data_IF_537718844978
#
_entry.id   IF_537718844978
#
_cell.length_a   1.000
_cell.length_b   1.000
_cell.length_c   1.000
_cell.angle_alpha   90.00
_cell.angle_beta   90.00
_cell.angle_gamma   90.00
#
_symmetry.space_group_name_H-M   'P 1'
#
loop_
_entity.id
_entity.type
_entity.pdbx_description
1 polymer ?
#
# COMPACT_ATOMS: atom_id res chain seq x y z
N UNK A 1 -21.39 15.15 -7.15
CA UNK A 1 -20.80 15.85 -7.96
C UNK A 1 -19.32 15.59 -7.77
N UNK A 2 -18.04 14.45 -9.01
CA UNK A 2 -17.30 14.30 -8.48
C UNK A 2 -15.92 15.71 -8.63
N UNK A 3 -15.60 15.92 -7.29
CA UNK A 3 -14.55 17.23 -7.08
C UNK A 3 -13.48 16.53 -8.24
N UNK A 4 -13.37 17.88 -8.75
CA UNK A 4 -12.80 17.51 -10.15
C UNK A 4 -10.91 17.60 -9.47
N UNK A 5 -10.53 16.13 -9.30
CA UNK A 5 -9.24 15.79 -8.56
C UNK A 5 -7.97 16.52 -9.96
N UNK A 6 -7.56 18.16 -9.24
CA UNK A 6 -6.62 18.30 -9.67
C UNK A 6 -5.39 17.86 -9.34
N UNK A 7 -5.16 16.71 -9.13
CA UNK A 7 -3.94 16.00 -8.96
C UNK A 7 -2.72 16.38 -9.29
N UNK A 8 -1.71 16.94 -8.75
CA UNK A 8 -0.25 17.14 -8.99
C UNK A 8 0.39 15.84 -8.99
N UNK A 9 1.27 15.37 -9.71
CA UNK A 9 1.95 14.35 -10.14
C UNK A 9 3.07 13.90 -8.59
N UNK A 10 3.44 15.11 -8.26
CA UNK A 10 3.63 15.47 -6.77
C UNK A 10 3.44 14.66 -5.83
N UNK A 11 2.18 15.19 -5.46
CA UNK A 11 0.65 14.80 -4.65
C UNK A 11 0.58 13.33 -4.54
N UNK A 12 0.41 12.54 -6.08
CA UNK A 12 0.28 10.97 -6.41
C UNK A 12 1.56 10.56 -5.54
N UNK A 13 2.72 11.00 -5.73
CA UNK A 13 4.10 10.36 -5.77
C UNK A 13 4.63 10.73 -3.91
N UNK A 14 3.99 11.48 -3.25
CA UNK A 14 3.93 11.70 -2.06
C UNK A 14 2.64 10.67 -1.26
N UNK A 15 1.47 10.52 -1.38
CA UNK A 15 0.77 9.57 -1.33
C UNK A 15 1.25 8.01 -1.36
N UNK A 16 1.55 7.61 -2.80
CA UNK A 16 2.65 7.00 -2.80
C UNK A 16 3.70 6.42 -2.34
N UNK A 17 4.65 7.02 -1.45
CA UNK A 17 5.43 6.93 -0.67
C UNK A 17 4.85 6.68 0.77
N UNK A 18 3.95 7.27 1.17
CA UNK A 18 3.50 6.96 2.34
C UNK A 18 2.62 5.37 2.40
N UNK A 19 1.52 4.95 1.15
CA UNK A 19 1.16 3.67 0.76
C UNK A 19 2.43 2.65 1.07
N UNK A 20 3.60 2.92 0.28
CA UNK A 20 4.74 2.32 0.73
C UNK A 20 5.27 2.13 2.18
N UNK A 21 5.56 3.42 2.48
CA UNK A 21 5.70 2.72 4.51
C UNK A 21 4.63 2.15 4.72
N UNK A 22 3.83 2.27 4.86
CA UNK A 22 2.67 1.77 5.11
C UNK A 22 2.40 -0.11 5.17
N UNK A 23 2.35 -0.24 3.88
CA UNK A 23 2.89 -2.14 3.90
C UNK A 23 4.14 -2.04 4.28
N UNK A 24 5.35 -1.21 4.00
CA UNK A 24 6.17 -1.88 5.08
C UNK A 24 6.15 -1.54 6.59
N UNK A 25 5.34 -1.04 7.00
CA UNK A 25 5.18 -1.15 8.46
C UNK A 25 4.08 -2.49 8.63
N UNK A 26 3.27 -2.70 8.06
CA UNK A 26 2.07 -3.90 8.18
C UNK A 26 2.89 -5.06 8.25
N UNK A 27 3.99 -5.41 7.09
CA UNK A 27 4.50 -6.14 7.58
C UNK A 27 5.55 -6.77 8.53
N UNK A 28 5.57 -6.16 9.27
CA UNK A 28 6.87 -5.85 10.55
C UNK A 28 5.70 -5.81 12.00
N UNK A 29 4.30 -5.88 11.79
CA UNK A 29 3.39 -5.89 12.90
C UNK A 29 3.38 -7.53 13.12
N UNK A 30 3.64 -8.43 12.35
CA UNK A 30 3.73 -9.92 12.78
C UNK A 30 4.37 -10.56 14.06
N UNK A 31 5.88 -9.74 13.35
CA UNK A 31 7.29 -10.07 14.82
C UNK A 31 7.10 -10.61 15.86
N UNK A 32 5.93 -9.85 16.54
CA UNK A 32 5.15 -10.07 18.02
C UNK A 32 4.73 -11.51 18.14
N UNK A 33 4.13 -11.91 16.93
CA UNK A 33 3.23 -13.20 17.37
C UNK A 33 3.64 -14.52 17.86
N UNK A 34 5.34 -14.77 17.68
CA UNK A 34 5.71 -15.97 18.17
C UNK A 34 5.30 -15.54 19.82
N UNK A 35 6.28 -14.72 20.12
CA UNK A 35 5.42 -14.41 22.00
C UNK A 35 4.82 -14.96 22.07
N UNK A 36 3.38 -14.04 21.87
CA UNK A 36 1.81 -14.54 21.95
C UNK A 36 1.76 -15.89 21.86
N UNK A 37 2.46 -16.78 20.92
CA UNK A 37 2.24 -17.97 20.57
C UNK A 37 2.89 -18.93 21.69
N UNK A 38 3.62 -18.48 22.31
CA UNK A 38 4.52 -19.02 23.48
C UNK A 38 3.85 -18.75 24.65
N UNK A 39 3.12 -17.71 24.74
CA UNK A 39 2.06 -17.17 26.39
C UNK A 39 1.46 -18.57 25.85
N UNK A 40 0.32 -18.76 25.03
CA UNK A 40 -0.83 -19.39 24.49
C UNK A 40 0.12 -20.96 24.89
N UNK A 41 0.93 -21.32 24.49
CA UNK A 41 1.64 -22.69 24.69
C UNK A 41 2.15 -23.30 25.99
N UNK A 42 2.25 -22.19 26.85
CA UNK A 42 2.34 -22.31 28.18
C UNK A 42 1.39 -22.56 29.08
N UNK A 43 0.23 -22.45 28.53
CA UNK A 43 -1.18 -22.94 29.33
C UNK A 43 -1.12 -23.87 29.25
N UNK A 44 -1.82 -24.89 30.33
CA UNK A 44 -2.14 -26.23 30.96
C UNK A 44 -3.42 -26.43 30.21
N UNK A 45 -3.44 -28.12 30.43
CA UNK A 45 -4.55 -28.89 29.39
C UNK A 45 -5.86 -27.85 29.69
N UNK A 46 -6.53 -27.81 30.41
CA UNK A 46 -7.60 -27.36 30.59
C UNK A 46 -7.81 -26.25 29.39
N UNK A 47 -6.99 -25.18 29.34
CA UNK A 47 -7.13 -24.57 28.25
C UNK A 47 -6.75 -24.81 26.74
N UNK A 48 -6.84 -25.57 26.20
CA UNK A 48 -6.83 -26.73 25.27
C UNK A 48 -7.25 -25.92 24.15
N UNK A 49 -8.57 -25.97 24.35
CA UNK A 49 -9.61 -25.07 23.35
C UNK A 49 -9.33 -23.82 23.47
N UNK A 50 -8.63 -23.04 24.23
CA UNK A 50 -8.41 -21.84 23.99
C UNK A 50 -7.00 -21.56 23.45
N UNK A 51 -5.91 -22.23 23.34
CA UNK A 51 -5.04 -22.66 23.02
C UNK A 51 -5.03 -22.88 21.27
N UNK A 52 -5.63 -23.35 20.89
CA UNK A 52 -6.10 -23.56 19.62
C UNK A 52 -7.02 -22.55 18.99
N UNK A 53 -7.97 -21.68 19.70
CA UNK A 53 -8.21 -20.66 18.93
C UNK A 53 -7.88 -19.65 18.77
N UNK A 54 -6.86 -19.72 19.95
CA UNK A 54 -5.56 -18.37 20.06
C UNK A 54 -4.87 -18.31 18.67
N UNK A 55 -4.42 -19.41 18.12
CA UNK A 55 -3.35 -19.93 17.20
C UNK A 55 -4.22 -19.59 16.00
N UNK A 56 -5.23 -19.88 15.94
CA UNK A 56 -6.19 -19.77 14.54
C UNK A 56 -6.03 -18.17 14.44
N UNK A 57 -6.52 -17.50 15.27
CA UNK A 57 -7.10 -16.33 15.43
C UNK A 57 -5.27 -15.08 15.25
N UNK A 58 -4.18 -16.05 15.31
CA UNK A 58 -2.68 -15.23 15.34
C UNK A 58 -2.44 -15.91 13.90
N UNK A 59 -2.84 -16.65 13.35
CA UNK A 59 -2.81 -17.18 11.98
C UNK A 59 -4.04 -16.39 11.02
N UNK A 60 -5.20 -16.18 11.53
CA UNK A 60 -6.24 -14.61 10.36
C UNK A 60 -5.17 -13.70 10.58
N UNK A 61 -4.95 -13.15 11.52
CA UNK A 61 -4.66 -12.06 11.86
C UNK A 61 -3.05 -11.83 11.26
N UNK A 62 -2.23 -12.74 11.03
CA UNK A 62 -1.36 -12.61 9.98
C UNK A 62 -1.48 -12.29 8.50
N UNK A 63 -2.58 -13.10 7.97
CA UNK A 63 -2.96 -13.20 6.61
C UNK A 63 -3.62 -11.47 6.23
N UNK A 64 -4.30 -11.31 7.47
CA UNK A 64 -4.95 -9.79 7.18
C UNK A 64 -3.66 -8.96 7.16
N UNK A 65 -2.99 -8.76 7.70
CA UNK A 65 -1.53 -8.19 7.39
C UNK A 65 -1.27 -8.13 6.29
N UNK A 66 -0.46 -9.09 5.90
CA UNK A 66 -0.05 -9.74 4.51
C UNK A 66 -0.73 -8.65 3.61
N UNK A 67 -2.19 -9.33 3.77
CA UNK A 67 -3.41 -8.67 2.46
C UNK A 67 -3.44 -7.20 2.51
N UNK A 68 -3.31 -6.37 3.47
CA UNK A 68 -3.43 -5.36 3.96
C UNK A 68 -1.90 -4.29 3.16
N UNK A 69 -0.75 -5.60 3.67
CA UNK A 69 0.64 -4.73 2.91
C UNK A 69 0.64 -4.77 1.62
N UNK A 70 -0.26 -6.12 0.84
CA UNK A 70 0.10 -6.12 -0.14
C UNK A 70 -0.94 -5.07 -1.07
N UNK A 71 -1.95 -5.09 -0.84
CA UNK A 71 -3.48 -4.02 -0.98
C UNK A 71 -2.76 -2.49 -1.07
N UNK A 72 -2.00 -2.19 0.01
CA UNK A 72 -0.91 -1.08 0.05
C UNK A 72 0.31 -0.62 -0.80
N UNK A 73 0.66 -2.01 -1.20
CA UNK A 73 2.29 -1.73 -1.97
C UNK A 73 1.61 -1.70 -3.21
N UNK A 74 0.39 -2.08 -3.90
CA UNK A 74 -0.44 -2.15 -5.31
C UNK A 74 -0.51 -0.84 -5.39
N UNK A 75 -1.37 -0.33 -4.55
CA UNK A 75 -1.84 0.96 -4.40
C UNK A 75 -0.71 2.44 -4.26
N UNK A 76 0.14 1.91 -3.88
CA UNK A 76 2.30 3.05 -4.14
C UNK A 76 2.24 2.51 -5.40
N UNK A 77 2.47 1.77 -6.36
CA UNK A 77 2.41 1.43 -7.01
C UNK A 77 1.60 2.13 -8.30
N UNK A 78 0.25 1.75 -8.27
CA UNK A 78 -0.39 2.31 -9.39
C UNK A 78 -0.70 4.08 -9.40
N UNK A 79 -0.39 4.71 -7.99
CA UNK A 79 -0.16 6.19 -7.81
C UNK A 79 1.19 6.39 -8.83
N UNK A 80 1.81 5.68 -9.02
CA UNK A 80 3.38 6.52 -9.23
C UNK A 80 3.40 6.03 -10.78
N UNK A 81 2.45 5.14 -11.33
CA UNK A 81 2.15 5.19 -12.63
C UNK A 81 1.21 5.95 -13.08
N UNK A 82 0.56 6.40 -12.72
CA UNK A 82 -0.59 7.57 -12.65
C UNK A 82 0.67 8.77 -12.70
N UNK A 83 1.04 9.09 -11.88
CA UNK A 83 2.45 10.24 -11.64
C UNK A 83 2.88 9.79 -13.18
N UNK A 84 3.50 9.24 -13.66
CA UNK A 84 4.53 9.36 -14.52
C UNK A 84 3.63 9.56 -15.82
N UNK A 85 2.44 8.30 -15.94
CA UNK A 85 1.62 8.61 -17.47
C UNK A 85 1.21 9.95 -17.42
N UNK A 86 0.32 10.85 -16.23
CA UNK A 86 0.67 12.77 -16.54
C UNK A 86 1.66 13.30 -17.02
N UNK A 87 2.84 13.39 -16.14
CA UNK A 87 3.96 13.91 -16.59
C UNK A 87 4.56 13.72 -18.50
N UNK A 88 3.86 12.34 -18.95
CA UNK A 88 4.29 12.22 -20.15
C UNK A 88 3.16 12.49 -21.29
N UNK A 89 1.73 12.69 -20.98
CA UNK A 89 1.25 13.33 -20.96
C UNK A 89 1.16 15.19 -21.38
N UNK A 90 1.67 15.83 -20.51
CA UNK A 90 1.76 16.89 -20.04
C UNK A 90 3.26 17.23 -21.11
N UNK A 91 4.29 16.29 -21.10
CA UNK A 91 5.16 16.38 -22.31
C UNK A 91 4.46 16.72 -23.49
N UNK A 92 3.98 15.86 -23.95
CA UNK A 92 3.55 15.40 -24.88
C UNK A 92 2.88 16.63 -25.58
N UNK A 93 1.73 16.88 -24.90
CA UNK A 93 0.96 17.95 -25.05
C UNK A 93 1.93 19.28 -25.56
N UNK A 94 2.98 19.89 -24.22
CA UNK A 94 3.64 21.04 -24.83
C UNK A 94 4.64 20.82 -25.74
N UNK A 95 5.08 19.66 -26.64
CA UNK A 95 6.24 19.29 -27.99
C UNK A 95 4.74 19.75 -28.57
N UNK A 96 3.89 19.14 -28.88
CA UNK A 96 2.57 19.48 -29.63
C UNK A 96 2.34 20.71 -30.02
N UNK A 97 2.07 21.21 -28.93
CA UNK A 97 1.87 23.13 -28.77
C UNK A 97 2.98 23.83 -29.45
N UNK A 98 4.26 23.59 -29.00
CA UNK A 98 5.49 24.07 -29.48
C UNK A 98 6.12 24.27 -31.18
N UNK A 99 5.59 22.76 -31.01
CA UNK A 99 5.03 22.66 -32.88
C UNK A 99 4.39 23.30 -33.91
N UNK A 100 2.78 23.41 -33.50
CA UNK A 100 1.74 24.48 -33.87
C UNK A 100 2.09 25.39 -34.37
N UNK A 101 3.17 26.43 -33.01
CA UNK A 101 3.66 27.45 -32.71
C UNK A 101 5.18 27.94 -33.57
N UNK A 102 5.52 26.93 -34.01
CA UNK A 102 7.05 27.58 -34.96
C UNK A 102 6.92 27.05 -36.14
N UNK A 103 6.13 26.08 -36.79
CA UNK A 103 5.33 26.21 -38.25
C UNK A 103 4.05 26.74 -38.60
N UNK A 104 3.93 27.76 -37.55
CA UNK A 104 3.29 28.98 -38.15
C UNK A 104 3.77 30.90 -38.93
N UNK A 105 5.04 30.03 -38.94
CA UNK A 105 6.28 31.10 -39.64
C UNK A 105 6.79 30.81 -40.76
#
# INVERSE_FOLDING_TARGET
MADRIQAVPAQLRAAAVHHEETSEYLRTVPSSHPAIQESLDSLGPIFGELREAGRELLELRWQCYQQQADNHAEMAHNLRTSATMWDEHDQQAARDFGDITDGGR
#
